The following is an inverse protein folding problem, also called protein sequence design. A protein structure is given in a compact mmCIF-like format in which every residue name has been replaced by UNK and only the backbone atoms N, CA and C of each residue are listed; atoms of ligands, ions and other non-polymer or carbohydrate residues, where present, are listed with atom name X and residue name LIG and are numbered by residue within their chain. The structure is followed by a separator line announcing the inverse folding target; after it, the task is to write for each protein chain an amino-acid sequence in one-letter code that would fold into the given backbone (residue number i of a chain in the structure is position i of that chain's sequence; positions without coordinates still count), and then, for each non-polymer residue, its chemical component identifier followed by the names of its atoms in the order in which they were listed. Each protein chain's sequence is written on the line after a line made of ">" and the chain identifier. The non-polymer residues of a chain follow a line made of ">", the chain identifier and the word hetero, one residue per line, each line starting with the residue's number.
data_IF_429665667974
#
_entry.id   IF_429665667974
#
_cell.length_a   1.000
_cell.length_b   1.000
_cell.length_c   1.000
_cell.angle_alpha   90.00
_cell.angle_beta   90.00
_cell.angle_gamma   90.00
#
_symmetry.space_group_name_H-M   'P 1'
#
loop_
_entity.id
_entity.type
_entity.pdbx_description
1 polymer ?
#
# COMPACT_ATOMS: atom_id res chain seq x y z
N UNK A 1 15.40 8.46 -3.57
CA UNK A 1 16.07 10.15 -3.02
C UNK A 1 17.32 10.08 -2.40
N UNK A 2 17.69 9.61 -1.63
CA UNK A 2 19.17 10.40 -0.87
C UNK A 2 20.18 9.70 -1.66
N UNK A 3 20.00 8.43 -2.27
CA UNK A 3 21.14 7.87 -3.57
C UNK A 3 21.13 8.80 -5.04
N UNK A 4 20.05 9.21 -4.87
CA UNK A 4 20.16 10.24 -6.44
C UNK A 4 20.31 11.72 -5.84
N UNK A 5 20.13 12.00 -4.90
CA UNK A 5 20.95 13.68 -4.44
C UNK A 5 22.77 13.73 -4.11
N UNK A 6 22.70 12.30 -3.63
CA UNK A 6 24.17 12.15 -3.69
C UNK A 6 25.10 11.90 -4.60
N UNK A 7 24.53 11.56 -5.75
CA UNK A 7 25.06 10.81 -7.41
C UNK A 7 25.13 12.76 -7.84
N UNK A 8 24.57 13.49 -7.36
CA UNK A 8 24.56 15.02 -7.81
C UNK A 8 25.08 15.68 -6.94
N UNK A 9 25.93 15.50 -6.08
CA UNK A 9 26.51 16.16 -4.74
C UNK A 9 25.41 17.40 -3.99
N UNK A 10 24.19 16.47 -4.17
CA UNK A 10 23.67 17.59 -3.19
C UNK A 10 23.40 17.40 -2.19
N UNK A 11 23.55 18.29 -0.61
CA UNK A 11 23.88 18.05 0.75
C UNK A 11 22.49 17.99 1.19
N UNK A 12 22.09 17.01 2.33
CA UNK A 12 20.62 16.78 2.16
C UNK A 12 20.94 15.44 3.66
N UNK A 13 19.37 15.88 4.23
CA UNK A 13 19.77 14.72 5.71
C UNK A 13 18.24 13.66 5.60
N UNK A 14 18.61 12.99 5.89
CA UNK A 14 17.24 11.99 5.98
C UNK A 14 16.81 11.61 7.62
N UNK A 15 16.02 12.55 7.83
CA UNK A 15 15.13 12.33 9.20
C UNK A 15 14.12 11.29 9.30
N UNK A 16 13.73 10.44 10.21
CA UNK A 16 13.20 9.36 10.43
C UNK A 16 13.01 9.57 12.03
N UNK A 17 11.58 9.24 12.33
CA UNK A 17 10.74 9.53 13.72
C UNK A 17 11.60 7.98 14.25
N UNK A 18 11.50 6.41 13.70
CA UNK A 18 11.62 5.45 14.55
C UNK A 18 13.48 5.05 13.61
N UNK A 19 13.62 3.63 13.71
CA UNK A 19 14.29 3.25 13.20
C UNK A 19 14.98 3.07 11.81
N UNK A 20 15.83 2.87 10.56
CA UNK A 20 15.39 2.42 9.45
C UNK A 20 14.59 1.19 9.24
N UNK A 21 13.38 1.71 8.30
CA UNK A 21 12.40 0.71 8.25
C UNK A 21 11.43 0.91 8.71
N UNK A 22 11.10 1.66 9.58
CA UNK A 22 10.55 1.91 11.08
C UNK A 22 9.09 1.19 10.65
N UNK A 23 8.67 1.64 9.48
CA UNK A 23 6.62 1.29 9.85
C UNK A 23 6.57 -0.62 9.38
N UNK A 24 7.60 -0.78 8.50
CA UNK A 24 8.17 -2.71 8.77
C UNK A 24 8.19 -2.93 9.72
N UNK A 25 8.81 -2.22 10.82
CA UNK A 25 9.44 -2.94 12.25
C UNK A 25 8.16 -3.01 12.95
N UNK A 26 7.32 -1.83 13.09
CA UNK A 26 6.51 -1.80 13.68
C UNK A 26 4.76 -1.51 13.62
N UNK A 27 4.61 -1.83 12.53
CA UNK A 27 3.09 -1.65 11.86
C UNK A 27 2.84 -3.03 10.58
N UNK A 28 3.43 -4.28 10.88
CA UNK A 28 3.19 -5.48 10.33
C UNK A 28 3.25 -5.96 11.04
N UNK A 29 2.44 -7.07 10.33
CA UNK A 29 1.88 -8.37 11.21
C UNK A 29 3.03 -9.71 10.88
N UNK A 30 3.64 -10.46 11.58
CA UNK A 30 4.84 -11.08 11.95
C UNK A 30 4.82 -11.80 10.14
N UNK A 31 3.82 -12.75 9.88
CA UNK A 31 3.80 -13.04 8.41
C UNK A 31 3.98 -13.15 7.27
N UNK A 32 3.69 -11.66 7.26
CA UNK A 32 4.01 -10.53 6.51
C UNK A 32 5.04 -11.25 5.49
N UNK A 33 4.53 -11.17 4.01
CA UNK A 33 5.59 -11.42 2.84
C UNK A 33 5.07 -10.30 1.75
N UNK A 34 6.26 -9.76 0.85
CA UNK A 34 5.70 -8.69 0.18
C UNK A 34 5.31 -9.76 -1.05
N UNK A 35 4.24 -8.47 -1.49
CA UNK A 35 2.96 -8.84 -2.86
C UNK A 35 4.14 -9.02 -3.97
N UNK A 36 4.68 -8.47 -4.06
CA UNK A 36 6.13 -8.47 -5.06
C UNK A 36 7.05 -9.43 -5.42
N UNK A 37 7.49 -9.96 -6.42
CA UNK A 37 8.39 -11.03 -6.02
C UNK A 37 9.93 -10.67 -6.08
N UNK A 38 10.78 -11.56 -5.24
CA UNK A 38 12.44 -10.97 -5.10
C UNK A 38 12.81 -10.53 -6.36
N UNK A 39 13.18 -10.74 -7.54
CA UNK A 39 13.59 -9.80 -8.61
C UNK A 39 12.69 -8.51 -8.74
N UNK A 40 11.73 -8.36 -8.14
CA UNK A 40 11.20 -6.66 -8.35
C UNK A 40 11.80 -5.66 -7.25
N UNK A 41 12.66 -6.62 -6.33
CA UNK A 41 13.03 -5.68 -5.25
C UNK A 41 14.21 -5.11 -5.81
N UNK A 42 14.35 -3.64 -6.25
CA UNK A 42 15.08 -2.97 -7.35
C UNK A 42 14.79 -1.61 -6.84
N UNK A 43 16.26 -1.56 -6.52
CA UNK A 43 16.42 0.00 -5.95
C UNK A 43 17.77 0.71 -6.75
N UNK A 44 18.02 1.80 -7.00
CA UNK A 44 19.40 2.27 -7.49
C UNK A 44 20.83 1.93 -6.98
N UNK A 45 21.18 1.33 -7.98
CA UNK A 45 22.79 0.38 -7.74
C UNK A 45 22.02 -0.67 -6.85
N UNK A 46 21.00 -1.32 -6.57
CA UNK A 46 20.54 -2.06 -5.58
C UNK A 46 19.33 -3.30 -5.66
N UNK A 47 20.32 -4.39 -6.20
CA UNK A 47 18.91 -5.25 -6.08
C UNK A 47 18.95 -6.71 -5.54
N UNK A 48 17.86 -7.60 -5.92
CA UNK A 48 17.94 -8.97 -5.23
C UNK A 48 18.81 -10.02 -5.98
N UNK A 49 19.92 -10.59 -5.27
CA UNK A 49 20.88 -11.41 -5.92
C UNK A 49 21.04 -12.52 -5.29
N UNK A 50 19.81 -13.25 -4.65
CA UNK A 50 19.37 -14.33 -4.00
C UNK A 50 19.46 -15.55 -4.82
N UNK A 51 19.43 -16.73 -4.43
CA UNK A 51 18.99 -17.76 -5.25
C UNK A 51 17.66 -18.33 -6.00
N UNK A 52 16.72 -17.32 -5.06
CA UNK A 52 14.63 -17.81 -5.39
C UNK A 52 14.63 -16.32 -5.94
N UNK A 53 14.44 -15.96 -6.82
CA UNK A 53 14.31 -14.92 -7.52
C UNK A 53 12.67 -14.45 -8.00
N UNK A 54 12.00 -15.68 -8.34
CA UNK A 54 10.38 -15.49 -7.70
C UNK A 54 10.08 -15.74 -6.31
N UNK A 55 10.59 -16.01 -5.39
CA UNK A 55 10.51 -15.82 -4.15
C UNK A 55 9.45 -14.69 -3.73
N UNK A 56 8.97 -14.75 -2.42
CA UNK A 56 8.59 -13.48 -1.70
C UNK A 56 9.74 -12.76 -0.55
N UNK A 57 9.38 -12.09 -0.70
CA UNK A 57 10.86 -11.56 0.86
C UNK A 57 9.34 -11.48 2.45
N UNK A 58 9.78 -12.19 3.06
CA UNK A 58 9.51 -12.09 4.84
C UNK A 58 9.50 -10.77 5.45
N UNK A 59 8.89 -10.08 6.63
CA UNK A 59 8.80 -8.98 7.00
C UNK A 59 10.39 -8.86 7.56
N UNK A 60 11.42 -9.79 8.00
CA UNK A 60 12.44 -9.79 8.52
C UNK A 60 13.59 -9.61 7.29
N UNK A 61 13.42 -9.93 6.08
CA UNK A 61 14.09 -9.81 4.84
C UNK A 61 13.93 -8.49 4.48
N UNK A 62 12.73 -7.80 4.31
CA UNK A 62 11.94 -6.58 3.55
C UNK A 62 13.01 -5.52 4.62
N UNK A 63 12.82 -5.42 5.85
CA UNK A 63 13.65 -4.60 6.88
C UNK A 63 14.93 -4.69 6.67
N UNK A 64 15.25 -6.05 6.79
CA UNK A 64 17.25 -6.16 6.02
C UNK A 64 17.87 -5.45 5.13
N UNK A 65 16.71 -5.67 3.83
CA UNK A 65 17.03 -4.86 2.30
C UNK A 65 17.00 -3.76 2.57
N UNK A 66 15.74 -2.60 3.45
CA UNK A 66 15.76 -1.34 2.97
C UNK A 66 16.64 -1.47 4.57
N UNK A 67 17.32 -1.81 5.38
CA UNK A 67 18.56 -1.06 6.05
C UNK A 67 20.03 -1.45 5.55
N UNK A 68 19.65 -2.28 5.09
CA UNK A 68 21.08 -2.76 3.78
C UNK A 68 21.31 -2.24 2.82
N UNK A 69 20.44 -1.29 2.32
CA UNK A 69 20.63 -0.12 1.28
C UNK A 69 20.78 0.88 1.34
N UNK A 70 20.18 1.56 2.79
CA UNK A 70 20.78 2.39 3.50
C UNK A 70 22.22 2.59 3.93
N UNK A 71 22.45 1.44 4.34
CA UNK A 71 24.05 1.16 4.87
C UNK A 71 25.04 1.58 3.29
N UNK A 72 25.00 0.73 2.35
CA UNK A 72 25.28 0.93 1.14
C UNK A 72 25.48 1.70 0.73
N UNK A 73 24.45 2.97 0.61
CA UNK A 73 24.50 4.05 -0.10
C UNK A 73 24.90 5.08 1.10
N UNK A 74 25.45 4.87 2.11
CA UNK A 74 25.74 6.08 3.25
C UNK A 74 25.13 6.73 3.09
N UNK A 75 23.67 6.53 3.41
CA UNK A 75 22.37 7.47 3.55
C UNK A 75 22.56 8.36 4.88
N UNK A 76 22.59 9.68 5.14
CA UNK A 76 22.76 10.47 6.17
C UNK A 76 21.35 10.69 6.86
N UNK A 77 20.90 8.96 7.17
CA UNK A 77 19.81 9.07 8.12
C UNK A 77 19.87 9.40 9.51
N UNK A 78 19.52 10.39 9.98
CA UNK A 78 18.90 11.07 11.35
C UNK A 78 17.74 10.31 12.05
N UNK A 79 18.34 9.20 12.49
CA UNK A 79 16.96 8.10 13.70
C UNK A 79 16.36 8.75 14.40
N UNK A 80 14.85 8.18 15.36
CA UNK A 80 14.68 8.27 16.34
C UNK A 80 14.42 10.55 16.31
N UNK A 81 14.29 10.85 15.49
CA UNK A 81 14.06 11.87 14.47
C UNK A 81 12.54 12.74 14.69
N UNK A 82 11.63 12.87 15.18
CA UNK A 82 10.31 12.99 14.68
C UNK A 82 10.23 14.88 14.42
N UNK A 83 9.94 15.22 13.15
CA UNK A 83 9.42 15.98 12.68
C UNK A 83 8.14 16.66 13.32
N UNK A 84 8.03 17.82 13.60
CA UNK A 84 6.56 18.30 14.64
C UNK A 84 5.99 19.76 13.62
N UNK A 85 6.97 20.36 12.39
CA UNK A 85 6.51 21.33 12.18
C UNK A 85 7.61 21.31 10.74
N UNK A 86 6.67 21.82 9.22
CA UNK A 86 7.40 22.18 8.82
C UNK A 86 6.98 23.51 7.97
N UNK A 87 7.78 24.40 8.20
CA UNK A 87 6.82 26.11 7.70
C UNK A 87 7.87 27.01 6.73
N UNK A 88 7.38 27.44 6.21
CA UNK A 88 8.09 28.88 4.85
C UNK A 88 9.15 29.47 5.98
N UNK A 89 10.11 29.61 5.38
CA UNK A 89 10.83 31.45 5.64
C UNK A 89 11.27 31.87 4.85
N UNK A 90 11.74 33.33 4.70
CA UNK A 90 12.19 34.36 3.05
C UNK A 90 13.27 33.07 2.46
N UNK A 91 14.07 32.52 3.05
CA UNK A 91 15.29 31.96 2.14
C UNK A 91 14.90 30.67 1.78
N UNK A 92 13.94 29.98 2.10
CA UNK A 92 13.36 28.54 2.28
C UNK A 92 13.01 27.70 2.96
N UNK A 93 12.99 26.94 4.36
CA UNK A 93 12.37 26.35 4.82
C UNK A 93 12.79 26.15 6.54
N UNK A 94 12.23 25.97 7.38
CA UNK A 94 12.13 25.47 8.57
C UNK A 94 11.99 24.48 8.81
N UNK A 95 12.25 23.18 9.24
CA UNK A 95 11.82 21.96 9.80
C UNK A 95 11.74 21.60 10.89
N UNK A 96 11.09 21.59 12.13
CA UNK A 96 11.53 21.48 13.38
C UNK A 96 11.37 20.12 13.89
N UNK A 97 11.79 19.67 14.80
CA UNK A 97 11.93 18.33 15.11
C UNK A 97 12.24 18.30 16.90
N UNK A 98 12.08 16.98 17.45
CA UNK A 98 12.03 16.87 19.07
C UNK A 98 13.59 16.33 19.29
N UNK A 99 14.09 16.90 18.18
CA UNK A 99 15.79 17.06 18.10
C UNK A 99 16.55 18.09 18.30
N UNK A 100 16.11 19.15 17.73
CA UNK A 100 16.78 20.79 16.79
C UNK A 100 15.96 20.44 15.63
N UNK A 101 16.19 21.96 15.15
CA UNK A 101 15.82 22.47 14.23
C UNK A 101 16.66 22.43 12.97
N UNK A 102 16.28 22.28 11.45
CA UNK A 102 16.87 22.35 10.12
C UNK A 102 16.16 23.14 9.43
N UNK A 103 16.70 24.01 8.78
CA UNK A 103 17.20 25.38 7.95
C UNK A 103 17.25 24.41 6.56
N UNK A 104 16.52 24.54 5.68
CA UNK A 104 16.98 23.97 4.49
C UNK A 104 16.74 24.57 3.05
N UNK A 105 16.80 24.59 1.91
CA UNK A 105 15.98 25.12 0.62
C UNK A 105 14.79 24.63 -0.01
N UNK A 106 14.81 23.38 0.30
CA UNK A 106 14.30 22.57 -0.10
C UNK A 106 13.95 20.98 0.96
N UNK A 107 12.51 21.16 0.40
CA UNK A 107 11.76 19.90 1.35
C UNK A 107 11.76 18.11 0.41
N UNK A 108 11.44 17.05 0.95
CA UNK A 108 11.06 16.17 0.20
C UNK A 108 10.74 15.20 1.29
N UNK A 109 8.95 15.40 1.18
CA UNK A 109 7.90 14.40 1.66
C UNK A 109 7.71 13.56 1.65
N UNK A 110 8.47 12.77 2.77
CA UNK A 110 8.50 10.57 2.33
C UNK A 110 8.14 10.27 3.34
N UNK A 111 7.18 10.79 3.91
CA UNK A 111 6.38 10.19 5.09
C UNK A 111 5.59 9.10 4.62
N UNK A 112 5.36 8.63 3.29
CA UNK A 112 4.38 7.77 2.53
C UNK A 112 3.01 8.02 2.98
N UNK A 113 2.11 7.23 2.44
CA UNK A 113 0.60 7.43 2.16
C UNK A 113 -0.26 6.68 3.43
N UNK A 114 0.20 5.66 4.38
CA UNK A 114 0.01 4.87 5.27
C UNK A 114 -0.05 4.94 6.99
N UNK A 115 0.00 6.27 7.21
CA UNK A 115 0.31 6.45 8.41
C UNK A 115 -0.84 6.12 8.83
N UNK A 116 -2.19 6.55 8.78
CA UNK A 116 -3.07 6.24 9.82
C UNK A 116 -4.08 5.08 9.20
N UNK A 117 -4.89 4.38 9.98
CA UNK A 117 -5.79 3.22 9.50
C UNK A 117 -7.13 4.01 9.15
N UNK A 118 -7.87 3.85 8.33
CA UNK A 118 -9.12 4.77 7.88
C UNK A 118 -10.11 3.64 8.68
N UNK A 119 -10.34 4.28 9.81
CA UNK A 119 -11.71 3.38 10.84
C UNK A 119 -12.94 4.28 10.48
N UNK A 120 -14.22 3.69 9.85
CA UNK A 120 -15.23 4.42 10.00
C UNK A 120 -15.92 4.98 11.12
N UNK A 121 -16.53 6.26 10.96
CA UNK A 121 -16.88 6.83 12.15
C UNK A 121 -17.98 6.25 13.01
N UNK A 122 -19.09 5.07 12.79
CA UNK A 122 -19.70 4.60 13.43
C UNK A 122 -18.76 3.82 14.16
N UNK A 123 -17.55 3.57 14.09
CA UNK A 123 -16.74 2.12 14.81
C UNK A 123 -17.09 2.61 16.16
N UNK A 124 -17.16 3.83 17.08
CA UNK A 124 -17.63 4.44 18.14
C UNK A 124 -19.31 3.07 18.95
N UNK A 125 -19.53 2.80 17.98
CA UNK A 125 -21.04 2.24 18.28
C UNK A 125 -20.29 0.52 18.61
N UNK A 126 -19.62 0.33 17.87
CA UNK A 126 -19.09 -1.07 18.41
C UNK A 126 -18.97 -1.31 19.81
N UNK A 127 -19.59 -2.66 20.43
CA UNK A 127 -20.35 -2.54 22.03
C UNK A 127 -18.42 -3.17 22.67
N UNK A 128 -18.48 -2.79 23.53
CA UNK A 128 -17.21 -2.96 24.49
C UNK A 128 -16.74 -4.49 24.89
N UNK A 129 -17.67 -5.23 24.82
CA UNK A 129 -17.22 -6.54 25.06
C UNK A 129 -16.45 -7.33 23.37
N UNK A 130 -16.33 -6.35 22.60
CA UNK A 130 -16.27 -6.87 21.21
C UNK A 130 -14.76 -5.74 20.82
N UNK A 131 -13.70 -6.65 21.16
CA UNK A 131 -12.20 -5.67 20.95
C UNK A 131 -12.01 -5.39 19.58
N UNK A 132 -11.19 -4.04 18.92
CA UNK A 132 -11.11 -3.30 17.89
C UNK A 132 -9.75 -3.40 17.78
N UNK A 133 -9.23 -3.78 16.24
CA UNK A 133 -7.93 -3.60 16.10
C UNK A 133 -8.19 -2.98 14.41
N UNK A 134 -6.97 -2.40 14.18
CA UNK A 134 -6.42 -2.09 12.90
C UNK A 134 -5.77 -2.91 12.07
N UNK A 135 -5.60 -3.39 10.43
CA UNK A 135 -4.50 -4.10 10.16
C UNK A 135 -3.11 -3.28 10.57
N UNK A 136 -2.68 -2.07 11.16
CA UNK A 136 -1.53 -1.67 11.69
C UNK A 136 -1.37 -2.51 13.20
N UNK A 137 -2.46 -2.23 13.63
CA UNK A 137 -1.76 -2.97 15.27
C UNK A 137 -1.95 -4.49 15.57
N UNK A 138 -2.35 -5.08 14.17
CA UNK A 138 -2.55 -6.87 13.83
C UNK A 138 -1.19 -7.29 13.93
N UNK A 139 -0.66 -7.99 14.68
CA UNK A 139 0.43 -9.10 14.51
C UNK A 139 0.59 -10.04 14.01
N UNK A 140 -0.28 -11.25 15.14
CA UNK A 140 -0.55 -12.44 14.69
C UNK A 140 -2.39 -13.19 15.68
N UNK A 141 -2.25 -14.49 14.89
CA UNK A 141 -3.80 -15.00 15.86
C UNK A 141 -3.34 -15.02 17.62
N UNK A 142 -2.69 -15.18 18.00
CA UNK A 142 -2.25 -15.39 19.36
C UNK A 142 -2.20 -13.93 20.34
N UNK A 143 -2.66 -12.97 19.42
CA UNK A 143 -2.83 -11.44 19.65
C UNK A 143 -4.62 -11.54 20.42
N UNK A 144 -5.51 -12.49 19.36
CA UNK A 144 -6.72 -12.33 19.74
C UNK A 144 -7.47 -12.94 20.85
N UNK A 145 -8.65 -12.66 21.54
CA UNK A 145 -9.35 -12.93 22.12
C UNK A 145 -10.09 -14.75 21.47
N UNK A 146 -10.38 -15.73 22.04
CA UNK A 146 -11.38 -17.10 22.02
C UNK A 146 -12.36 -16.24 21.49
N UNK A 147 -13.07 -16.77 19.80
CA UNK A 147 -14.20 -16.26 19.43
C UNK A 147 -14.07 -15.82 18.21
N UNK A 148 -14.57 -15.76 17.34
CA UNK A 148 -14.94 -15.25 15.77
C UNK A 148 -14.12 -13.91 15.95
N UNK A 149 -14.21 -13.67 14.30
CA UNK A 149 -13.43 -12.73 13.96
C UNK A 149 -14.05 -11.97 12.70
N UNK A 150 -14.35 -10.54 13.12
CA UNK A 150 -15.39 -9.95 11.56
C UNK A 150 -14.18 -9.34 11.26
N UNK A 151 -13.27 -9.93 10.08
CA UNK A 151 -12.24 -8.59 9.19
C UNK A 151 -13.07 -7.77 8.31
N UNK A 152 -12.92 -6.56 8.12
CA UNK A 152 -13.63 -5.56 7.46
C UNK A 152 -12.62 -4.61 6.40
N UNK A 153 -13.23 -5.54 5.51
CA UNK A 153 -11.89 -4.81 3.95
C UNK A 153 -11.70 -6.26 3.59
N UNK A 154 -11.60 -6.60 2.20
CA UNK A 154 -11.26 -7.63 1.38
C UNK A 154 -10.09 -7.41 0.66
N UNK A 155 -9.56 -6.00 0.52
CA UNK A 155 -8.01 -5.65 -0.28
C UNK A 155 -6.59 -7.29 -0.14
N UNK A 156 -5.69 -6.75 -0.61
CA UNK A 156 -4.58 -7.18 -0.07
C UNK A 156 -4.52 -7.92 1.58
N UNK A 157 -4.74 -6.92 2.43
CA UNK A 157 -4.41 -7.31 3.62
C UNK A 157 -5.43 -7.69 4.76
N UNK A 158 -6.95 -7.36 3.96
CA UNK A 158 -7.78 -7.98 4.67
C UNK A 158 -7.97 -9.49 4.19
N UNK A 159 -7.89 -10.12 3.35
CA UNK A 159 -7.78 -11.66 3.04
C UNK A 159 -6.75 -12.08 3.41
N UNK A 160 -5.40 -11.39 3.80
CA UNK A 160 -4.21 -12.09 4.13
C UNK A 160 -4.37 -12.56 5.60
N UNK A 161 -5.11 -11.56 6.38
CA UNK A 161 -5.29 -11.24 7.53
C UNK A 161 -6.58 -12.06 7.67
N UNK A 162 -7.29 -12.19 7.23
CA UNK A 162 -8.62 -13.12 7.18
C UNK A 162 -7.78 -14.76 7.28
N UNK A 163 -7.38 -14.89 6.01
CA UNK A 163 -6.69 -16.19 6.06
C UNK A 163 -5.98 -16.87 6.97
N UNK A 164 -5.04 -15.77 7.45
CA UNK A 164 -4.30 -16.85 8.54
C UNK A 164 -5.04 -16.65 9.83
N UNK A 165 -5.92 -15.43 10.29
CA UNK A 165 -6.37 -16.15 11.70
C UNK A 165 -7.44 -17.13 11.35
N UNK A 166 -8.15 -17.63 9.92
CA UNK A 166 -9.03 -18.44 10.08
C UNK A 166 -8.45 -19.90 10.15
N UNK A 167 -7.07 -19.67 9.47
CA UNK A 167 -6.15 -21.08 9.43
C UNK A 167 -5.55 -21.03 11.18
N UNK A 168 -5.86 -20.42 12.11
CA UNK A 168 -5.45 -20.51 13.27
C UNK A 168 -6.55 -21.04 14.17
N UNK A 169 -7.72 -21.71 13.18
CA UNK A 169 -8.97 -22.27 13.89
C UNK A 169 -10.27 -21.74 14.36
N UNK A 170 -10.03 -20.32 14.30
CA UNK A 170 -11.10 -19.03 14.63
C UNK A 170 -11.84 -18.93 13.47
N UNK A 171 -13.15 -18.99 14.06
CA UNK A 171 -14.36 -18.45 12.98
C UNK A 171 -14.01 -16.90 12.06
N UNK A 172 -14.07 -16.68 10.87
CA UNK A 172 -13.72 -15.67 9.97
C UNK A 172 -15.06 -15.31 9.64
N UNK A 173 -15.60 -14.40 9.48
CA UNK A 173 -16.24 -13.16 8.77
C UNK A 173 -15.66 -12.09 8.03
N UNK A 174 -15.74 -12.17 6.88
CA UNK A 174 -14.76 -11.33 6.26
C UNK A 174 -16.18 -10.41 5.06
N UNK A 175 -16.10 -8.99 5.81
CA UNK A 175 -16.91 -7.93 4.82
C UNK A 175 -16.26 -7.44 3.75
N UNK A 176 -16.77 -7.32 2.40
CA UNK A 176 -16.65 -7.60 1.36
C UNK A 176 -17.05 -5.92 0.56
N UNK A 177 -15.68 -5.42 0.93
CA UNK A 177 -16.05 -4.12 0.22
C UNK A 177 -15.74 -3.46 -1.64
N UNK A 178 -15.19 -2.86 -2.00
CA UNK A 178 -14.55 -2.77 -3.02
C UNK A 178 -12.81 -3.42 -2.82
N UNK A 179 -12.91 -3.97 -4.11
CA UNK A 179 -11.44 -4.78 -4.21
C UNK A 179 -11.06 -5.21 -5.57
N UNK A 180 -9.72 -5.91 -5.98
CA UNK A 180 -9.70 -6.00 -6.80
C UNK A 180 -9.30 -7.75 -7.05
N UNK A 181 -9.48 -8.35 -7.75
CA UNK A 181 -8.95 -9.69 -7.87
C UNK A 181 -8.31 -10.06 -8.76
N UNK A 182 -6.97 -11.14 -8.20
CA UNK A 182 -6.32 -11.36 -9.49
C UNK A 182 -5.88 -12.81 -9.19
N UNK A 183 -5.77 -13.30 -10.31
CA UNK A 183 -4.45 -14.93 -10.31
C UNK A 183 -3.08 -14.09 -9.43
N UNK A 184 -2.69 -15.08 -8.74
CA UNK A 184 -0.83 -15.18 -8.15
C UNK A 184 -0.12 -15.50 -9.77
N UNK A 185 -0.51 -16.43 -10.16
CA UNK A 185 0.19 -16.92 -11.73
C UNK A 185 -0.89 -16.76 -12.91
N UNK A 186 -0.05 -16.54 -13.44
CA UNK A 186 -1.40 -16.53 -15.13
C UNK A 186 -0.08 -16.65 -15.92
N UNK A 187 -0.54 -18.01 -17.12
CA UNK A 187 0.52 -18.69 -18.27
C UNK A 187 1.88 -18.63 -17.57
N UNK A 188 2.19 -19.34 -16.38
CA UNK A 188 2.92 -20.29 -15.77
C UNK A 188 3.77 -18.99 -15.38
N UNK A 189 3.50 -17.88 -15.59
CA UNK A 189 4.37 -16.59 -14.88
C UNK A 189 3.70 -16.36 -13.50
N UNK A 190 4.22 -15.25 -12.93
CA UNK A 190 3.61 -14.42 -11.91
C UNK A 190 2.92 -13.39 -12.68
N UNK A 191 1.48 -12.93 -11.75
CA UNK A 191 0.82 -11.78 -12.12
C UNK A 191 1.91 -9.96 -12.80
N UNK A 192 2.84 -9.68 -11.12
CA UNK A 192 3.60 -9.43 -11.15
C UNK A 192 4.56 -9.15 -12.48
N UNK A 193 5.09 -9.91 -13.06
CA UNK A 193 6.22 -10.19 -14.40
C UNK A 193 5.21 -9.97 -15.51
N UNK A 194 3.73 -10.07 -15.33
CA UNK A 194 3.46 -10.08 -16.97
C UNK A 194 2.77 -8.39 -16.73
N UNK A 195 2.32 -7.80 -15.12
CA UNK A 195 2.28 -6.40 -15.09
C UNK A 195 3.46 -5.46 -16.20
N UNK A 196 4.08 -6.31 -15.54
CA UNK A 196 5.99 -5.32 -15.77
C UNK A 196 6.47 -5.85 -17.16
N UNK A 197 6.33 -6.48 -17.89
CA UNK A 197 6.83 -6.64 -18.77
C UNK A 197 5.68 -6.11 -20.31
N UNK A 198 4.21 -6.41 -20.21
CA UNK A 198 3.40 -5.05 -20.58
C UNK A 198 3.23 -3.88 -20.53
N UNK A 199 4.28 -3.27 -19.47
CA UNK A 199 4.65 -1.64 -18.86
C UNK A 199 3.67 -1.35 -18.36
N UNK A 200 2.27 -2.04 -18.22
CA UNK A 200 1.41 -1.70 -16.61
C UNK A 200 1.74 -0.73 -15.54
N UNK A 201 3.28 -1.59 -15.46
CA UNK A 201 3.27 -1.03 -13.98
C UNK A 201 3.69 0.76 -13.90
N UNK A 202 4.66 0.99 -15.49
CA UNK A 202 5.52 1.47 -15.75
C UNK A 202 4.22 3.05 -16.52
N UNK A 203 2.82 2.66 -16.55
CA UNK A 203 1.75 3.87 -16.71
C UNK A 203 2.21 4.78 -16.04
N UNK A 204 2.36 6.09 -16.93
CA UNK A 204 2.32 7.37 -16.39
C UNK A 204 0.86 7.97 -15.59
N UNK A 205 1.40 8.98 -14.58
CA UNK A 205 0.69 9.88 -14.27
C UNK A 205 -0.69 11.15 -15.28
N UNK A 206 -0.05 11.22 -16.19
CA UNK A 206 -0.03 12.13 -17.25
C UNK A 206 -0.62 11.23 -18.12
N UNK A 207 -1.14 10.35 -18.65
CA UNK A 207 -1.15 9.45 -19.10
C UNK A 207 -3.11 8.61 -19.20
N UNK A 208 -3.39 8.52 -18.19
CA UNK A 208 -4.41 8.54 -17.68
C UNK A 208 -5.50 10.11 -17.41
N UNK A 209 -6.90 9.25 -18.00
CA UNK A 209 -8.21 10.27 -18.03
C UNK A 209 -8.51 10.78 -16.60
N UNK A 210 -8.29 9.93 -15.73
CA UNK A 210 -8.92 10.70 -14.43
C UNK A 210 -8.28 10.13 -12.89
N UNK A 211 -6.83 10.72 -13.06
CA UNK A 211 -5.75 10.29 -12.12
C UNK A 211 -6.46 10.16 -10.23
N UNK A 212 -7.34 11.31 -9.98
CA UNK A 212 -7.79 10.90 -8.81
C UNK A 212 -8.30 9.44 -8.49
N UNK A 213 -9.26 9.29 -9.16
CA UNK A 213 -9.75 7.77 -9.64
C UNK A 213 -9.13 6.45 -9.50
N UNK A 214 -7.36 7.10 -10.33
CA UNK A 214 -6.15 5.97 -10.40
C UNK A 214 -5.93 5.55 -9.00
N UNK A 215 -5.79 7.04 -7.97
CA UNK A 215 -5.28 6.93 -6.89
C UNK A 215 -6.02 5.61 -6.17
N UNK A 216 -7.07 5.87 -6.12
CA UNK A 216 -8.14 5.13 -5.33
C UNK A 216 -8.88 3.99 -5.83
N UNK A 217 -8.21 3.29 -6.35
CA UNK A 217 -7.70 1.86 -6.85
C UNK A 217 -7.39 0.82 -5.52
N UNK A 218 -7.83 0.13 -5.14
CA UNK A 218 -7.61 -1.06 -3.80
C UNK A 218 -6.73 -1.79 -4.42
N UNK A 219 -6.08 -2.48 -3.59
CA UNK A 219 -4.66 -3.35 -3.66
C UNK A 219 -5.01 -4.66 -4.50
N UNK A 220 -4.20 -4.98 -5.64
CA UNK A 220 -5.08 -6.75 -6.05
C UNK A 220 -4.69 -7.31 -4.97
N UNK A 221 -5.67 -8.47 -4.78
CA UNK A 221 -5.85 -9.24 -3.78
C UNK A 221 -4.33 -10.50 -4.23
N UNK A 222 -3.32 -10.01 -3.91
CA UNK A 222 -2.21 -10.75 -4.21
C UNK A 222 -1.71 -11.08 -2.68
N UNK A 223 -1.06 -12.26 -2.36
CA UNK A 223 -0.19 -12.45 -1.04
C UNK A 223 1.27 -13.77 -2.00
N UNK A 224 2.05 -12.79 -1.06
CA UNK A 224 3.31 -13.57 -1.34
C UNK A 224 3.08 -14.48 -0.34
N UNK A 225 3.12 -16.10 -1.15
CA UNK A 225 3.44 -17.28 -0.50
C UNK A 225 4.14 -18.39 -1.13
N UNK A 226 5.25 -19.16 -0.36
CA UNK A 226 5.96 -20.17 -1.13
C UNK A 226 5.22 -21.06 -2.14
N UNK A 227 4.45 -21.41 -2.11
CA UNK A 227 3.48 -22.39 -3.39
C UNK A 227 2.83 -21.07 -3.73
N UNK A 228 3.12 -19.93 -4.24
CA UNK A 228 2.81 -19.33 -5.31
C UNK A 228 0.77 -19.74 -5.23
N UNK A 229 0.46 -20.11 -4.54
CA UNK A 229 -1.31 -19.89 -4.65
C UNK A 229 -2.03 -18.81 -4.57
N UNK A 230 -3.11 -18.92 -5.49
CA UNK A 230 -3.57 -17.61 -6.04
C UNK A 230 -4.67 -17.34 -4.11
N UNK A 231 -4.42 -16.04 -3.52
CA UNK A 231 -5.49 -16.02 -2.30
C UNK A 231 -6.88 -14.90 -2.85
N UNK A 232 -7.62 -15.37 -3.11
CA UNK A 232 -8.43 -14.59 -3.67
C UNK A 232 -10.07 -15.15 -2.57
N UNK A 233 -11.37 -14.44 -2.79
CA UNK A 233 -12.62 -14.76 -2.30
C UNK A 233 -13.28 -16.47 -1.72
N UNK A 234 -12.77 -16.74 -3.14
CA UNK A 234 -13.18 -18.55 -3.41
C UNK A 234 -12.20 -19.22 -2.70
N UNK A 235 -10.85 -18.77 -2.27
CA UNK A 235 -9.92 -19.52 -1.55
C UNK A 235 -10.23 -19.42 -0.37
N UNK A 236 -10.85 -18.64 -0.03
CA UNK A 236 -11.52 -18.19 1.11
C UNK A 236 -12.66 -18.61 1.98
N UNK A 237 -13.52 -19.03 1.17
CA UNK A 237 -14.72 -19.46 0.89
C UNK A 237 -14.48 -20.63 0.92
N UNK A 238 -13.61 -21.75 0.35
CA UNK A 238 -13.11 -22.99 0.48
C UNK A 238 -12.76 -23.78 1.70
N UNK A 239 -11.98 -22.70 2.51
CA UNK A 239 -11.62 -22.94 3.57
C UNK A 239 -12.34 -22.96 4.99
N UNK A 240 -13.90 -22.07 4.47
CA UNK A 240 -14.60 -21.94 5.62
C UNK A 240 -14.68 -20.45 6.05
N UNK A 241 -14.39 -19.47 5.57
CA UNK A 241 -14.25 -18.22 6.04
C UNK A 241 -15.72 -17.63 5.39
N UNK A 242 -16.64 -16.89 6.21
CA UNK A 242 -17.95 -16.41 5.49
C UNK A 242 -17.72 -14.81 4.85
N UNK A 243 -18.40 -14.62 3.75
CA UNK A 243 -18.13 -13.60 3.13
C UNK A 243 -19.82 -12.94 3.35
N UNK A 244 -19.71 -11.56 3.73
CA UNK A 244 -21.00 -10.49 3.98
C UNK A 244 -20.65 -9.35 3.01
N UNK A 245 -21.32 -8.47 2.90
CA UNK A 245 -21.19 -7.24 2.12
C UNK A 245 -20.61 -6.32 2.96
N UNK A 246 -20.45 -5.36 1.88
CA UNK A 246 -19.29 -3.97 2.62
C UNK A 246 -20.68 -3.58 3.99
N UNK A 247 -19.24 -2.91 5.59
CA UNK A 247 -19.82 -2.88 6.38
C UNK A 247 -20.43 -1.28 5.88
N UNK A 248 -21.92 -1.13 6.27
CA UNK A 248 -22.56 0.21 6.37
C UNK A 248 -22.66 0.64 7.14
N UNK A 249 -22.72 0.46 8.26
CA UNK A 249 -23.23 1.01 9.73
C UNK A 249 -23.29 -0.09 11.05
N UNK A 250 -23.56 0.86 12.24
CA UNK A 250 -23.58 -0.42 13.28
C UNK A 250 -25.00 0.89 13.58
N UNK A 251 -25.79 -0.31 14.27
CA UNK A 251 -26.96 -0.12 15.17
C UNK A 251 -26.70 0.36 16.38
N UNK A 252 -27.18 1.25 17.20
CA UNK A 252 -26.77 1.40 18.70
C UNK A 252 -27.48 0.16 19.66
N UNK A 253 -27.82 -0.52 18.81
CA UNK A 253 -28.05 -2.04 20.00
C UNK A 253 -26.92 -2.82 19.54
N UNK A 254 -25.58 -2.45 18.74
CA UNK A 254 -24.68 -3.27 18.36
C UNK A 254 -24.95 -4.40 17.51
N UNK A 255 -25.69 -3.96 16.31
CA UNK A 255 -25.66 -4.96 15.47
C UNK A 255 -25.11 -4.37 14.57
N UNK A 256 -24.20 -4.78 13.66
CA UNK A 256 -23.41 -4.86 12.08
C UNK A 256 -24.31 -4.55 10.88
N UNK A 257 -24.51 -3.88 10.03
CA UNK A 257 -25.35 -3.59 8.89
C UNK A 257 -24.68 -3.98 7.70
N UNK A 258 -24.64 -4.94 6.82
CA UNK A 258 -24.21 -4.78 5.83
C UNK A 258 -25.14 -4.87 4.44
N UNK A 259 -24.34 -4.44 3.24
CA UNK A 259 -25.16 -3.93 1.85
C UNK A 259 -25.12 -4.68 1.05
N UNK A 260 -26.34 -5.18 0.91
CA UNK A 260 -26.88 -5.96 -0.50
C UNK A 260 -25.77 -6.24 -1.40
N UNK A 261 -24.92 -5.48 -1.72
CA UNK A 261 -24.16 -5.04 -2.93
C UNK A 261 -23.16 -6.29 -3.13
N UNK A 262 -22.77 -7.30 -2.23
CA UNK A 262 -21.82 -8.20 -2.46
C UNK A 262 -21.98 -9.23 -3.65
N UNK A 263 -23.29 -9.49 -3.99
CA UNK A 263 -22.50 -9.80 -5.37
C UNK A 263 -22.42 -9.05 -6.66
N UNK A 264 -22.91 -7.97 -6.71
CA UNK A 264 -22.30 -6.92 -7.95
C UNK A 264 -21.22 -7.07 -7.44
N UNK A 265 -20.11 -6.52 -6.17
CA UNK A 265 -19.02 -6.30 -5.83
C UNK A 265 -18.19 -7.23 -6.67
N UNK A 266 -18.46 -8.20 -6.00
CA UNK A 266 -18.35 -9.46 -6.81
C UNK A 266 -17.47 -9.28 -8.69
N UNK A 267 -18.93 -9.31 -8.99
CA UNK A 267 -19.01 -9.32 -10.22
C UNK A 267 -17.72 -8.57 -10.91
N UNK A 268 -18.03 -7.29 -10.27
CA UNK A 268 -17.12 -6.14 -11.04
C UNK A 268 -15.48 -6.30 -10.79
N UNK A 269 -15.46 -6.73 -9.51
CA UNK A 269 -13.89 -7.38 -9.22
C UNK A 269 -13.44 -8.43 -10.17
N UNK A 270 -14.28 -9.44 -10.71
CA UNK A 270 -13.84 -10.80 -11.70
C UNK A 270 -13.89 -9.76 -12.74
N UNK A 271 -14.69 -8.98 -13.24
CA UNK A 271 -14.18 -8.24 -14.95
C UNK A 271 -13.46 -7.38 -15.02
N UNK A 272 -13.15 -6.90 -14.06
CA UNK A 272 -11.99 -5.76 -13.60
C UNK A 272 -10.32 -6.88 -13.66
N UNK A 273 -10.19 -8.34 -13.27
CA UNK A 273 -9.41 -9.10 -13.33
C UNK A 273 -9.44 -9.72 -14.81
N UNK A 274 -10.37 -9.78 -15.70
CA UNK A 274 -10.70 -10.16 -17.15
C UNK A 274 -9.94 -9.28 -17.89
N UNK A 275 -10.34 -7.63 -17.80
CA UNK A 275 -9.60 -7.19 -18.32
C UNK A 275 -8.36 -6.64 -18.21
N UNK A 276 -7.63 -7.00 -16.99
CA UNK A 276 -6.51 -7.19 -16.94
C UNK A 276 -5.60 -8.15 -17.67
N UNK A 277 -6.55 -9.53 -17.53
CA UNK A 277 -5.57 -10.88 -18.10
C UNK A 277 -5.89 -10.76 -19.86
N UNK A 278 -7.00 -10.17 -20.17
CA UNK A 278 -6.97 -9.29 -21.81
C UNK A 278 -6.12 -8.62 -22.11
N UNK A 279 -5.75 -7.81 -21.48
CA UNK A 279 -4.37 -6.86 -21.67
C UNK A 279 -3.18 -7.58 -21.95
N UNK A 280 -3.06 -8.52 -20.67
CA UNK A 280 -1.71 -9.34 -21.12
C UNK A 280 -1.81 -10.13 -21.92
N UNK A 281 -2.89 -10.72 -22.26
CA UNK A 281 -3.14 -11.83 -22.83
C UNK A 281 -3.14 -11.07 -24.71
N UNK A 282 -3.43 -10.09 -25.19
CA UNK A 282 -3.25 -9.17 -26.26
C UNK A 282 -1.49 -8.69 -26.51
N UNK A 283 -0.96 -8.66 -25.18
CA UNK A 283 0.49 -7.83 -25.25
C UNK A 283 1.15 -9.59 -25.73
N UNK A 284 0.96 -10.30 -25.03
CA UNK A 284 1.39 -12.19 -25.29
C UNK A 284 1.83 -12.03 -26.59
N UNK A 285 0.73 -11.99 -27.42
CA UNK A 285 0.14 -12.82 -28.67
C UNK A 285 1.27 -11.59 -29.34
N UNK A 286 0.75 -10.66 -29.50
CA UNK A 286 1.83 -9.52 -30.18
C UNK A 286 2.96 -9.70 -29.77
N UNK A 287 4.00 -10.17 -28.82
CA UNK A 287 5.16 -10.69 -28.53
C UNK A 287 5.69 -11.24 -28.87
N UNK A 288 4.43 -12.82 -29.14
CA UNK A 288 5.01 -14.05 -29.60
C UNK A 288 5.42 -14.78 -28.74
N UNK A 289 4.79 -14.71 -27.52
CA UNK A 289 4.63 -15.75 -26.29
C UNK A 289 3.80 -16.83 -26.11
N UNK A 290 3.14 -16.94 -26.81
CA UNK A 290 2.08 -18.15 -26.94
C UNK A 290 2.44 -19.17 -27.09
N UNK A 291 3.64 -19.17 -27.94
CA UNK A 291 4.26 -21.04 -27.69
C UNK A 291 4.73 -21.27 -27.13
N UNK A 292 5.24 -19.95 -25.76
CA UNK A 292 6.59 -20.36 -24.93
C UNK A 292 5.84 -20.19 -23.86
N UNK A 293 4.76 -19.94 -23.38
CA UNK A 293 3.96 -19.50 -22.15
C UNK A 293 2.87 -20.30 -22.09
N UNK A 294 2.18 -20.78 -20.51
CA UNK A 294 1.14 -21.65 -20.50
C UNK A 294 -0.08 -20.95 -21.22
N UNK A 295 -1.44 -21.90 -21.95
CA UNK A 295 -2.40 -21.08 -22.56
C UNK A 295 -2.87 -20.32 -21.70
N UNK A 296 -3.65 -19.31 -21.89
CA UNK A 296 -4.77 -18.32 -21.47
C UNK A 296 -5.88 -18.98 -20.44
N UNK A 297 -5.84 -18.70 -19.34
CA UNK A 297 -7.08 -19.12 -18.64
C UNK A 297 -8.09 -17.74 -17.89
N UNK A 298 -9.22 -18.71 -17.29
CA UNK A 298 -10.00 -17.84 -16.45
C UNK A 298 -10.40 -18.51 -15.23
N UNK A 299 -9.95 -17.66 -13.82
CA UNK A 299 -10.40 -18.08 -12.41
C UNK A 299 -12.07 -17.97 -12.98
N UNK A 300 -12.95 -19.26 -12.44
CA UNK A 300 -13.86 -19.43 -11.74
C UNK A 300 -14.56 -18.09 -11.35
N UNK A 301 -15.79 -17.24 -12.09
CA UNK A 301 -16.82 -16.61 -11.04
C UNK A 301 -16.56 -16.29 -9.58
N UNK A 302 -16.34 -15.59 -8.71
CA UNK A 302 -16.04 -15.34 -7.24
C UNK A 302 -17.61 -15.64 -6.71
N UNK A 303 -17.53 -16.48 -5.80
CA UNK A 303 -19.03 -17.42 -5.43
C UNK A 303 -19.14 -16.78 -4.25
N UNK A 304 -20.56 -16.69 -4.11
CA UNK A 304 -21.45 -15.65 -3.29
C UNK A 304 -22.91 -16.84 -2.62
N UNK A 305 -22.97 -16.57 -1.30
CA UNK A 305 -24.22 -17.13 -1.55
C UNK A 305 -25.43 -16.92 -1.53
N UNK A 306 -26.41 -17.52 -2.15
CA UNK A 306 -27.78 -16.84 -2.25
C UNK A 306 -28.13 -15.97 -1.38
N UNK A 307 -27.86 -15.57 -0.43
CA UNK A 307 -28.88 -14.59 0.69
C UNK A 307 -27.75 -14.84 1.42
N UNK A 308 -26.96 -13.78 1.46
CA UNK A 308 -25.88 -13.37 2.37
C UNK A 308 -26.46 -12.74 3.23
N UNK A 309 -25.65 -12.87 4.81
CA UNK A 309 -26.20 -12.19 5.68
C UNK A 309 -26.27 -10.53 5.91
N UNK A 310 -27.30 -9.64 6.00
CA UNK A 310 -27.46 -8.60 5.65
C UNK A 310 -27.11 -7.40 7.59
N UNK A 311 -26.85 -8.81 8.49
CA UNK A 311 -26.35 -7.92 9.51
C UNK A 311 -25.71 -9.33 10.53
N UNK A 312 -25.26 -8.53 11.50
CA UNK A 312 -24.53 -9.63 12.60
C UNK A 312 -24.59 -9.00 14.20
N UNK A 313 -25.14 -9.55 14.92
CA UNK A 313 -25.18 -9.08 15.91
C UNK A 313 -23.81 -9.75 16.79
N UNK A 314 -23.05 -8.01 17.28
CA UNK A 314 -22.10 -7.87 18.00
C UNK A 314 -22.73 -8.38 19.54
N UNK A 315 -23.49 -8.45 19.76
CA UNK A 315 -23.57 -8.18 21.32
C UNK A 315 -23.72 -9.95 21.61
N UNK A 316 -24.36 -11.31 20.88
CA UNK A 316 -24.32 -12.07 20.79
C UNK A 316 -23.40 -13.07 21.52
N UNK A 317 -21.90 -12.40 21.83
CA UNK A 317 -20.74 -13.33 22.12
C UNK A 317 -20.25 -13.76 21.18
N UNK A 318 -20.92 -13.99 19.84
CA UNK A 318 -20.17 -15.06 19.13
C UNK A 318 -18.53 -14.01 18.31
N UNK A 319 -19.24 -13.23 17.78
CA UNK A 319 -17.84 -12.36 17.25
C UNK A 319 -16.91 -11.37 18.99
N UNK A 320 -15.26 -11.42 18.75
CA UNK A 320 -14.93 -11.23 19.79
C UNK A 320 -14.05 -10.04 19.64
N UNK A 321 -13.52 -9.89 17.91
CA UNK A 321 -12.96 -9.33 18.02
C UNK A 321 -13.06 -8.57 16.45
N UNK A 322 -13.05 -7.50 16.13
CA UNK A 322 -12.89 -6.72 14.75
C UNK A 322 -11.82 -6.23 14.48
N UNK A 323 -11.81 -6.30 13.14
CA UNK A 323 -9.66 -5.74 12.51
C UNK A 323 -10.83 -5.19 11.88
N UNK A 324 -10.14 -3.70 11.57
CA UNK A 324 -10.32 -2.83 10.51
C UNK A 324 -9.31 -2.43 9.51
N UNK A 325 -9.59 -3.39 8.58
CA UNK A 325 -8.23 -3.11 7.13
C UNK A 325 -8.89 -2.73 5.90
N UNK A 326 -9.46 -1.49 6.55
CA UNK A 326 -10.07 -0.06 5.62
C UNK A 326 -9.00 0.35 5.01
N UNK A 327 -8.52 0.17 4.68
CA UNK A 327 -7.57 1.15 4.11
C UNK A 327 -6.49 2.42 4.90
N UNK A 328 -5.91 3.33 4.28
CA UNK A 328 -5.02 4.12 4.91
C UNK A 328 -4.74 5.37 4.41
N UNK A 329 -4.77 6.59 5.50
CA UNK A 329 -4.30 7.83 4.98
C UNK A 329 -3.13 8.30 5.19
N UNK A 330 -2.75 9.33 4.72
CA UNK A 330 -1.10 10.06 5.30
C UNK A 330 -1.61 10.89 6.71
N UNK A 331 -0.78 11.69 7.01
CA UNK A 331 -0.36 11.98 7.82
C UNK A 331 0.53 13.72 7.42
N UNK A 332 -0.48 14.66 7.22
CA UNK A 332 0.53 15.80 7.37
C UNK A 332 0.41 16.70 8.63
N UNK A 333 0.02 16.52 9.71
CA UNK A 333 -0.81 17.72 10.29
C UNK A 333 0.76 18.62 11.03
N UNK A 334 1.75 18.03 10.81
CA UNK A 334 2.97 18.81 11.31
C UNK A 334 3.07 19.56 9.93
N UNK A 335 2.87 19.64 8.28
CA UNK A 335 2.86 20.51 7.41
C UNK A 335 2.13 22.19 7.53
N UNK A 336 2.63 22.52 7.59
CA UNK A 336 2.06 24.74 8.10
C UNK A 336 2.49 25.37 6.78
N UNK A 337 2.46 24.35 5.79
CA UNK A 337 2.37 25.00 4.42
C UNK A 337 1.15 25.00 3.57
N UNK A 338 0.28 26.22 2.93
CA UNK A 338 -0.10 25.97 1.88
C UNK A 338 -0.45 25.56 1.05
N UNK A 339 -0.23 23.95 0.92
CA UNK A 339 -0.18 22.63 0.01
C UNK A 339 -1.32 21.93 -0.04
N UNK A 340 -2.01 21.82 1.01
CA UNK A 340 -3.07 21.18 0.94
C UNK A 340 -4.20 21.14 0.78
N UNK A 341 -4.98 20.37 -0.09
CA UNK A 341 -6.02 20.51 -0.27
C UNK A 341 -7.42 20.31 0.81
N UNK A 342 -8.52 20.38 0.37
CA UNK A 342 -10.35 20.79 1.08
C UNK A 342 -9.87 19.24 1.80
N UNK A 343 -9.89 18.03 1.67
CA UNK A 343 -9.43 16.37 1.94
C UNK A 343 -8.36 16.56 3.37
N UNK A 344 -7.02 17.46 2.96
CA UNK A 344 -5.92 17.46 3.69
C UNK A 344 -4.91 16.54 3.21
N UNK A 345 -4.97 16.11 1.67
CA UNK A 345 -4.48 15.96 0.29
C UNK A 345 -2.98 16.87 -0.04
N UNK A 346 -1.83 16.71 -0.09
CA UNK A 346 -1.03 16.93 -0.91
C UNK A 346 -1.30 17.72 -2.01
N UNK A 347 -1.12 19.28 -2.19
CA UNK A 347 -1.70 19.30 -3.78
C UNK A 347 -0.56 19.11 -4.65
N UNK A 348 0.18 18.11 -5.35
CA UNK A 348 1.08 17.86 -6.24
C UNK A 348 0.76 18.10 -7.95
N UNK A 349 1.97 18.09 -8.60
CA UNK A 349 1.54 17.48 -10.24
C UNK A 349 3.05 16.84 -10.39
N UNK A 350 2.70 15.18 -10.55
CA UNK A 350 3.90 14.54 -10.68
C UNK A 350 4.68 14.69 -9.21
N UNK A 351 4.58 14.41 -7.79
CA UNK A 351 5.25 14.65 -6.87
C UNK A 351 5.90 16.09 -6.31
N UNK A 352 5.91 17.12 -7.44
CA UNK A 352 6.53 18.45 -7.42
C UNK A 352 5.21 19.71 -7.20
N UNK A 353 5.51 20.04 -5.61
CA UNK A 353 4.26 20.83 -5.04
C UNK A 353 4.20 22.31 -4.82
N UNK A 354 3.08 22.55 -5.21
CA UNK A 354 2.99 23.77 -5.61
C UNK A 354 3.69 25.22 -4.72
N UNK A 355 4.26 24.74 -3.56
CA UNK A 355 5.49 25.32 -2.77
C UNK A 355 6.72 25.17 -3.80
N UNK A 356 7.56 26.11 -4.02
CA UNK A 356 8.58 26.09 -4.69
C UNK A 356 9.57 25.69 -3.63
N UNK A 357 10.31 24.42 -3.90
CA UNK A 357 11.08 23.48 -3.53
C UNK A 357 10.62 22.56 -2.25
N UNK A 358 9.73 21.83 -2.32
CA UNK A 358 8.48 21.15 -1.90
C UNK A 358 8.52 19.87 -2.97
N UNK A 359 8.35 18.71 -2.19
CA UNK A 359 8.24 17.77 -3.21
C UNK A 359 8.02 16.34 -2.32
N UNK A 360 7.19 15.53 -2.82
CA UNK A 360 6.37 14.62 -2.62
C UNK A 360 6.82 13.35 -3.12
N UNK A 361 6.86 12.24 -2.52
CA UNK A 361 7.12 10.69 -3.00
C UNK A 361 6.88 9.54 -2.26
N UNK A 362 6.86 8.50 -2.50
CA UNK A 362 6.48 7.34 -2.39
C UNK A 362 4.84 7.19 -1.65
N UNK A 363 3.99 7.58 -2.57
CA UNK A 363 2.58 8.38 -3.01
C UNK A 363 1.95 7.29 -3.71
N UNK A 364 0.89 6.65 -3.63
CA UNK A 364 -0.11 5.75 -4.69
C UNK A 364 -0.22 6.88 -6.24
N UNK A 365 0.42 5.60 -6.65
CA UNK A 365 0.70 6.32 -8.59
C UNK A 365 0.53 8.02 -8.56
N UNK A 366 2.06 8.52 -8.20
CA UNK A 366 2.58 9.44 -7.67
C UNK A 366 2.85 9.83 -9.01
N UNK A 367 3.76 9.19 -9.86
CA UNK A 367 4.53 9.33 -11.31
C UNK A 367 3.95 8.29 -12.20
N UNK A 368 3.84 6.71 -11.69
CA UNK A 368 4.12 5.67 -11.89
C UNK A 368 3.25 5.04 -11.59
N UNK A 369 2.07 4.28 -11.77
CA UNK A 369 1.82 3.06 -11.26
C UNK A 369 2.35 2.38 -10.36
N UNK A 370 3.75 1.92 -10.30
CA UNK A 370 4.23 1.15 -9.68
C UNK A 370 4.90 2.01 -8.41
N UNK A 371 4.92 3.32 -8.85
CA UNK A 371 5.48 4.56 -7.75
C UNK A 371 5.28 4.27 -5.77
N UNK A 372 4.32 3.20 -5.50
CA UNK A 372 4.42 2.91 -4.25
C UNK A 372 5.14 1.39 -3.66
N UNK A 373 5.57 0.83 -4.40
CA UNK A 373 6.84 -0.60 -4.74
C UNK A 373 7.80 0.32 -4.30
N UNK A 374 8.63 -1.17 -4.07
CA UNK A 374 10.02 -0.77 -3.78
C UNK A 374 10.49 -0.27 -5.32
N UNK A 375 10.68 -1.11 -6.16
CA UNK A 375 10.73 -1.00 -7.39
C UNK A 375 11.05 0.50 -8.41
N UNK A 376 9.59 0.99 -8.08
CA UNK A 376 9.08 2.30 -8.70
C UNK A 376 9.75 3.62 -7.73
N UNK A 377 10.20 3.32 -6.89
CA UNK A 377 10.53 4.03 -5.98
C UNK A 377 12.10 5.18 -6.37
N UNK A 378 12.68 4.29 -7.19
CA UNK A 378 14.19 4.68 -7.66
C UNK A 378 13.70 5.83 -9.43
N UNK A 379 12.79 5.29 -10.12
CA UNK A 379 12.50 6.23 -11.32
C UNK A 379 12.04 7.52 -10.79
N UNK A 380 10.74 7.27 -9.86
CA UNK A 380 10.31 8.40 -9.26
C UNK A 380 11.04 9.70 -8.55
N UNK A 381 12.00 8.70 -7.88
CA UNK A 381 13.48 9.52 -7.23
C UNK A 381 14.36 10.60 -8.00
N UNK A 382 14.50 9.64 -9.47
CA UNK A 382 15.52 9.95 -10.16
C UNK A 382 14.52 11.36 -11.06
N UNK A 383 13.59 11.17 -11.48
CA UNK A 383 12.89 12.52 -11.44
C UNK A 383 12.65 13.85 -10.88
N UNK A 384 12.32 13.36 -9.91
CA UNK A 384 11.92 14.85 -8.60
C UNK A 384 13.88 14.92 -8.22
N UNK A 385 14.83 14.34 -8.26
CA UNK A 385 15.82 14.95 -8.37
C UNK A 385 16.37 16.08 -9.14
N UNK A 386 16.43 15.57 -10.51
CA UNK A 386 16.47 16.41 -11.67
C UNK A 386 15.63 18.07 -11.63
N UNK A 387 14.49 17.56 -10.91
CA UNK A 387 13.74 18.85 -10.89
C UNK A 387 14.32 19.78 -10.08
N UNK A 388 14.78 19.11 -8.62
CA UNK A 388 15.19 19.85 -7.72
C UNK A 388 16.43 20.21 -7.50
N UNK A 389 17.54 19.68 -8.55
CA UNK A 389 18.78 20.74 -8.76
C UNK A 389 18.54 21.70 -9.83
N UNK A 390 17.49 21.86 -10.97
CA UNK A 390 16.82 22.60 -11.80
C UNK A 390 16.61 24.07 -10.60
N UNK A 391 15.86 23.33 -9.70
CA UNK A 391 15.30 24.33 -8.48
C UNK A 391 16.52 24.82 -7.55
N UNK A 392 17.37 24.22 -7.72
CA UNK A 392 18.71 25.09 -6.47
C UNK A 392 19.43 25.73 -6.95
N UNK A 393 19.07 25.51 -8.48
CA UNK A 393 20.19 26.48 -9.52
C UNK A 393 19.67 27.69 -9.12
N UNK A 394 18.30 27.76 -9.96
CA UNK A 394 18.09 28.88 -10.05
C UNK A 394 17.58 29.43 -8.95
N UNK A 395 17.63 29.41 -8.28
CA UNK A 395 16.80 30.03 -6.60
C UNK A 395 18.79 30.53 -6.27
N UNK A 396 19.95 29.79 -6.40
CA UNK A 396 21.41 30.59 -6.67
C UNK A 396 21.23 31.92 -7.41
N UNK A 397 20.82 31.44 -8.35
CA UNK A 397 20.99 32.79 -9.24
C UNK A 397 20.03 33.91 -9.10
N UNK A 398 18.95 34.01 -8.24
CA UNK A 398 18.17 35.00 -7.70
C UNK A 398 18.66 35.79 -6.49
N UNK A 399 19.56 35.09 -5.52
CA UNK A 399 20.19 35.36 -4.16
C UNK A 399 21.30 36.46 -4.69
N UNK A 400 21.91 35.97 -5.74
CA UNK A 400 23.44 36.68 -5.97
C UNK A 400 22.85 38.27 -7.07
N UNK A 401 21.56 38.02 -7.68
CA UNK A 401 20.96 39.49 -8.63
C UNK A 401 20.43 40.13 -7.31
#
# INVERSE_FOLDING_TARGET
>A
MSRCLAERAIDHVVLERGEVANTWRTERWDSLRLLTPNWQSRLPGFSYNGADPDGYRTLPEVIAFIATYARTISAPVRTRTTVTSVRGTETGYLVQTDQGDWACRAVVLASGAFNFACVPGFADRVPRSVATLTAQQYRNPGQLANGGVLVVGASSSGTQIANEIHRSGRPVTLSVGEHIRAPRVYRGKDLKWWMDAAGVLDERYDEVDDIARARRVPSLQLAGSPDRSTLDLNALVKIGVKLVGRLAGMTENGRAQFAGSLRNMCALSDLKMNRLLNLIDEWAHANGLDDTTEPPYRLPPTHVEEAPPLGLDLTSGEIKTIIWATGYRPDYSWLELPVLDRKGMVRHDGGVVSSAGVYLIGTPFLRRRKSTLIDGAGDDARDLSDHLVSYLLSSASRMRA
#
